data_IF_270655051854
#
_entry.id   IF_270655051854
#
_cell.length_a   1.000
_cell.length_b   1.000
_cell.length_c   1.000
_cell.angle_alpha   90.00
_cell.angle_beta   90.00
_cell.angle_gamma   90.00
#
_symmetry.space_group_name_H-M   'P 1'
#
loop_
_entity.id
_entity.type
_entity.pdbx_description
1 polymer ?
#
# COMPACT_ATOMS: atom_id res chain seq x y z
N UNK A 1 21.00 -4.82 -6.25
CA UNK A 1 20.84 -4.31 -5.51
C UNK A 1 20.07 -2.48 -6.05
N UNK A 2 19.13 -2.62 -5.89
CA UNK A 2 18.99 -0.93 -6.06
C UNK A 2 18.66 0.02 -5.20
N UNK A 3 19.47 0.85 -5.38
CA UNK A 3 19.68 1.73 -4.24
C UNK A 3 19.10 3.09 -4.85
N UNK A 4 17.94 3.21 -4.66
CA UNK A 4 16.91 4.24 -5.13
C UNK A 4 15.71 4.39 -3.96
N UNK A 5 15.45 5.62 -2.77
CA UNK A 5 14.93 5.71 -2.05
C UNK A 5 13.10 5.67 -2.74
N UNK A 6 12.91 5.46 -3.52
CA UNK A 6 11.33 5.72 -4.83
C UNK A 6 11.69 4.99 -6.02
N UNK A 7 11.03 4.03 -6.23
CA UNK A 7 11.16 3.14 -7.53
C UNK A 7 9.78 3.48 -8.19
N UNK A 8 9.53 3.63 -9.39
CA UNK A 8 8.38 3.62 -10.43
C UNK A 8 8.69 2.74 -11.48
N UNK A 9 7.76 1.89 -11.64
CA UNK A 9 7.57 0.73 -12.97
C UNK A 9 6.68 1.16 -13.43
N UNK A 10 6.61 1.31 -14.80
CA UNK A 10 5.32 1.32 -15.33
C UNK A 10 5.17 -0.02 -16.43
N UNK A 11 4.25 -0.66 -16.78
CA UNK A 11 3.57 -1.75 -17.19
C UNK A 11 4.68 -2.88 -16.85
N UNK A 12 4.33 -2.85 -15.23
CA UNK A 12 5.09 -3.46 -14.24
C UNK A 12 4.74 -5.22 -14.53
N UNK A 13 4.43 -5.46 -15.56
CA UNK A 13 3.58 -7.04 -15.84
C UNK A 13 4.49 -8.38 -15.64
N UNK A 14 6.24 -7.60 -16.04
CA UNK A 14 7.40 -8.33 -15.69
C UNK A 14 7.84 -8.48 -14.16
N UNK A 15 7.51 -7.55 -13.47
CA UNK A 15 7.83 -7.40 -11.99
C UNK A 15 7.62 -9.23 -11.32
N UNK A 16 8.42 -9.57 -10.77
CA UNK A 16 8.25 -10.70 -9.95
C UNK A 16 8.19 -10.39 -8.24
N UNK A 17 7.65 -11.32 -7.40
CA UNK A 17 7.68 -11.50 -6.41
C UNK A 17 9.38 -11.24 -5.85
N UNK A 18 9.96 -12.00 -6.43
CA UNK A 18 11.64 -11.64 -5.82
C UNK A 18 12.20 -10.60 -6.52
N UNK A 19 11.79 -9.96 -7.52
CA UNK A 19 11.75 -9.20 -7.94
C UNK A 19 11.39 -7.56 -7.01
N UNK A 20 10.25 -7.88 -6.11
CA UNK A 20 10.03 -7.18 -5.52
C UNK A 20 11.01 -7.14 -3.89
N UNK A 21 11.39 -8.52 -3.64
CA UNK A 21 11.96 -9.04 -2.43
C UNK A 21 13.10 -8.49 -2.38
N UNK A 22 13.65 -7.83 -3.88
CA UNK A 22 14.77 -7.52 -3.94
C UNK A 22 14.80 -5.66 -3.82
N UNK A 23 13.81 -5.36 -3.81
CA UNK A 23 13.45 -3.76 -3.31
C UNK A 23 13.15 -3.74 -1.61
N UNK A 24 14.00 -4.33 -1.08
CA UNK A 24 14.10 -4.30 0.17
C UNK A 24 14.64 -2.98 1.21
N UNK A 25 15.47 -2.15 0.23
CA UNK A 25 15.92 -1.02 0.50
C UNK A 25 15.38 0.62 0.32
N UNK A 26 14.25 0.09 -0.43
CA UNK A 26 13.19 1.43 -0.82
C UNK A 26 12.30 1.86 0.21
N UNK A 27 12.17 3.06 0.47
CA UNK A 27 11.14 3.79 0.96
C UNK A 27 9.87 3.74 0.39
N UNK A 28 10.14 3.85 -1.07
CA UNK A 28 8.72 3.70 -1.67
C UNK A 28 8.94 2.81 -3.11
N UNK A 29 7.64 2.09 -3.27
CA UNK A 29 7.59 1.37 -4.88
C UNK A 29 6.36 1.82 -5.23
N UNK A 30 5.82 2.23 -6.27
CA UNK A 30 4.86 2.14 -7.07
C UNK A 30 4.90 1.38 -8.75
N UNK A 31 3.89 0.73 -8.77
CA UNK A 31 3.71 -0.58 -9.89
C UNK A 31 3.02 0.01 -10.77
N UNK A 32 2.82 0.17 -11.82
CA UNK A 32 1.68 -0.04 -12.65
C UNK A 32 1.38 -1.04 -13.50
N UNK A 33 0.54 -1.40 -13.57
CA UNK A 33 -0.01 -2.82 -14.43
C UNK A 33 1.12 -4.10 -14.52
N UNK A 34 1.18 -4.53 -13.15
CA UNK A 34 1.44 -5.35 -12.51
C UNK A 34 0.81 -6.77 -13.22
N UNK A 35 1.66 -8.05 -13.11
CA UNK A 35 0.38 -8.85 -13.29
C UNK A 35 0.56 -9.99 -12.08
N UNK A 36 0.00 -9.26 -10.83
CA UNK A 36 0.40 -9.75 -9.54
C UNK A 36 -1.09 -10.31 -9.21
N UNK A 37 -1.57 -11.67 -8.19
CA UNK A 37 -2.22 -12.12 -7.56
C UNK A 37 -2.71 -11.90 -6.23
N UNK A 38 -3.79 -12.50 -5.58
CA UNK A 38 -3.75 -12.28 -4.18
C UNK A 38 -2.73 -13.04 -3.18
N UNK A 39 -2.30 -13.89 -4.22
CA UNK A 39 -1.06 -14.86 -3.38
C UNK A 39 0.71 -14.22 -3.38
N UNK A 40 0.55 -13.50 -4.52
CA UNK A 40 1.89 -12.59 -4.45
C UNK A 40 1.46 -11.51 -3.36
N UNK A 41 0.80 -10.97 -3.62
CA UNK A 41 0.45 -9.52 -2.60
C UNK A 41 0.24 -10.25 -0.95
N UNK A 42 -0.38 -11.16 -0.92
CA UNK A 42 0.09 -12.17 0.42
C UNK A 42 1.35 -11.97 1.13
N UNK A 43 2.16 -13.06 -0.14
CA UNK A 43 3.11 -13.22 0.44
C UNK A 43 4.36 -11.71 0.59
N UNK A 44 4.07 -10.47 -0.65
CA UNK A 44 4.49 -9.77 -0.22
C UNK A 44 4.50 -9.31 1.19
N UNK A 45 3.22 -9.38 2.01
CA UNK A 45 2.34 -8.82 3.11
C UNK A 45 3.29 -9.26 4.59
N UNK A 46 2.78 -10.33 4.22
CA UNK A 46 3.85 -11.00 5.37
C UNK A 46 5.38 -11.34 4.90
N UNK A 47 5.85 -11.09 4.21
CA UNK A 47 7.40 -10.37 4.46
C UNK A 47 7.61 -9.25 4.75
N UNK A 48 6.59 -8.11 4.93
CA UNK A 48 6.85 -6.82 5.49
C UNK A 48 6.62 -7.21 6.96
N UNK A 49 5.32 -7.79 7.04
CA UNK A 49 4.97 -7.78 8.92
C UNK A 49 6.65 -8.59 9.53
N UNK A 50 7.45 -9.79 8.72
CA UNK A 50 8.50 -10.48 9.07
C UNK A 50 9.22 -8.92 9.13
N UNK A 51 9.22 -7.70 8.54
CA UNK A 51 10.64 -7.11 8.73
C UNK A 51 11.79 -7.40 7.82
N UNK A 52 11.49 -7.93 6.41
CA UNK A 52 12.15 -7.99 5.27
C UNK A 52 11.93 -6.57 4.71
N UNK A 53 11.59 -5.59 5.01
CA UNK A 53 11.42 -3.94 4.20
C UNK A 53 11.57 -2.92 5.46
N UNK A 54 12.68 -2.63 5.86
CA UNK A 54 12.81 -2.16 7.08
C UNK A 54 12.76 -0.81 7.00
N UNK A 55 12.89 0.00 5.85
CA UNK A 55 12.42 1.33 5.59
C UNK A 55 11.56 1.66 4.35
N UNK A 56 10.52 0.64 4.17
CA UNK A 56 9.14 1.36 3.53
C UNK A 56 8.03 1.74 3.90
N UNK A 57 8.17 3.05 3.51
CA UNK A 57 7.38 3.82 4.34
C UNK A 57 5.97 3.56 3.15
N UNK A 58 5.88 3.47 1.84
CA UNK A 58 4.70 3.55 0.90
C UNK A 58 5.26 1.99 0.34
N UNK A 59 3.78 1.02 -0.19
CA UNK A 59 3.92 0.52 -1.30
C UNK A 59 2.47 0.64 -1.96
N UNK A 60 2.52 0.61 -3.37
CA UNK A 60 1.33 0.66 -4.28
C UNK A 60 1.52 0.11 -5.31
N UNK A 61 0.01 -0.21 -6.27
CA UNK A 61 0.08 -0.82 -7.36
C UNK A 61 -1.19 -0.29 -7.91
N UNK A 62 -1.52 -0.15 -9.40
CA UNK A 62 -3.07 0.18 -10.25
C UNK A 62 -2.77 -1.31 -11.01
N UNK A 63 -3.49 -1.75 -11.15
CA UNK A 63 -4.17 -2.74 -12.20
C UNK A 63 -5.43 -2.14 -12.73
N UNK A 64 -5.19 -2.23 -13.88
CA UNK A 64 -6.98 -2.09 -14.92
C UNK A 64 -7.95 -3.56 -13.84
N UNK A 65 -9.27 -2.70 -14.16
CA UNK A 65 -10.26 -3.85 -13.23
C UNK A 65 -10.80 -4.64 -14.27
N UNK A 66 -10.75 -5.11 -15.48
CA UNK A 66 -10.70 -5.94 -16.42
C UNK A 66 -9.44 -7.02 -16.23
N UNK A 67 -8.39 -6.47 -15.51
CA UNK A 67 -7.32 -7.64 -15.35
C UNK A 67 -7.39 -8.15 -14.08
N UNK A 68 -8.22 -7.40 -12.81
CA UNK A 68 -7.97 -7.64 -11.57
C UNK A 68 -9.39 -8.55 -11.52
N UNK A 69 -8.97 -10.07 -11.21
CA UNK A 69 -9.44 -11.28 -10.48
C UNK A 69 -9.62 -10.49 -8.93
N UNK A 70 -11.08 -10.43 -9.01
CA UNK A 70 -11.53 -10.08 -7.57
C UNK A 70 -10.27 -10.12 -6.61
N UNK A 71 -9.98 -8.62 -6.41
CA UNK A 71 -8.65 -8.72 -4.99
C UNK A 71 -9.46 -8.28 -4.16
N UNK A 72 -9.63 -9.38 -3.18
CA UNK A 72 -10.39 -9.86 -1.99
C UNK A 72 -9.48 -9.15 -0.66
N UNK A 73 -9.50 -8.01 0.61
CA UNK A 73 -8.51 -8.29 1.16
C UNK A 73 -8.42 -9.25 2.01
N UNK A 74 -9.61 -9.95 2.36
CA UNK A 74 -9.44 -11.24 3.45
C UNK A 74 -8.53 -12.55 2.73
N UNK A 75 -8.31 -12.40 0.96
CA UNK A 75 -7.72 -13.69 0.46
C UNK A 75 -6.04 -12.60 0.91
N UNK A 76 -5.67 -11.33 0.63
CA UNK A 76 -4.60 -10.44 0.25
C UNK A 76 -4.25 -10.75 2.11
N UNK A 77 -4.67 -10.69 3.01
CA UNK A 77 -4.18 -10.73 4.88
C UNK A 77 -4.56 -11.83 5.19
N UNK A 78 -4.93 -12.95 4.68
CA UNK A 78 -5.33 -14.28 5.38
C UNK A 78 -3.67 -14.52 5.97
N UNK A 79 -4.06 -14.96 7.10
CA UNK A 79 -2.93 -15.35 7.79
C UNK A 79 -2.29 -14.03 8.70
N UNK A 80 -2.71 -12.85 8.31
CA UNK A 80 -2.34 -12.01 9.32
C UNK A 80 -3.26 -11.46 10.02
N UNK A 81 -2.62 -10.81 11.07
CA UNK A 81 -3.64 -9.77 12.51
C UNK A 81 -3.75 -8.77 11.61
N UNK A 82 -4.69 -7.94 11.37
CA UNK A 82 -5.26 -7.34 11.42
C UNK A 82 -6.72 -6.21 12.38
N UNK A 83 -6.51 -5.02 12.28
CA UNK A 83 -7.83 -4.28 13.11
C UNK A 83 -8.38 -3.57 11.79
N UNK A 84 -9.96 -3.82 11.65
CA UNK A 84 -10.31 -3.21 10.27
C UNK A 84 -11.10 -1.91 11.42
N UNK A 85 -11.40 -0.80 10.50
CA UNK A 85 -11.91 0.35 10.93
C UNK A 85 -12.72 1.18 9.58
N UNK A 86 -13.72 1.21 9.66
CA UNK A 86 -15.19 1.79 8.94
C UNK A 86 -15.35 3.35 9.18
N UNK A 87 -16.08 4.09 8.32
CA UNK A 87 -16.11 5.39 8.79
C UNK A 87 -15.04 6.38 8.77
N UNK A 88 -14.07 6.05 8.53
CA UNK A 88 -12.82 7.25 9.18
C UNK A 88 -12.06 7.55 7.67
N UNK A 89 -12.26 8.59 7.06
CA UNK A 89 -12.00 9.54 6.66
C UNK A 89 -10.41 8.96 6.94
N UNK A 90 -9.13 9.03 5.96
CA UNK A 90 -7.79 8.95 6.05
C UNK A 90 -7.17 10.10 4.93
N UNK A 91 -6.29 10.99 5.29
CA UNK A 91 -5.65 11.88 4.57
C UNK A 91 -4.17 11.58 5.18
N UNK A 92 -3.70 10.40 4.02
CA UNK A 92 -2.38 10.70 3.93
C UNK A 92 -1.46 11.48 3.24
N UNK A 93 -0.53 12.31 4.25
CA UNK A 93 0.41 13.12 3.35
C UNK A 93 1.48 12.81 3.70
N UNK A 94 2.24 12.33 2.66
CA UNK A 94 3.49 12.58 2.75
C UNK A 94 4.01 13.96 2.11
N UNK A 95 4.51 14.31 2.76
CA UNK A 95 5.56 15.86 2.02
C UNK A 95 7.06 15.32 1.69
N UNK A 96 7.16 15.00 0.42
CA UNK A 96 8.09 15.14 -0.14
C UNK A 96 8.05 16.23 -1.47
N UNK A 97 9.25 17.08 -1.79
CA UNK A 97 9.79 18.07 -2.75
C UNK A 97 8.47 17.59 -3.99
N UNK A 98 6.77 18.11 -3.89
CA UNK A 98 5.93 17.98 -4.98
C UNK A 98 4.66 17.70 -5.37
N UNK A 99 4.69 16.35 -4.45
CA UNK A 99 3.84 15.00 -4.25
C UNK A 99 3.30 15.19 -2.94
N UNK A 100 2.10 15.58 -2.66
CA UNK A 100 1.34 15.18 -2.07
C UNK A 100 0.05 14.42 -2.32
N UNK A 101 0.51 13.17 -2.10
CA UNK A 101 -0.42 11.93 -2.34
C UNK A 101 -1.75 11.98 -1.09
N UNK A 102 -3.13 12.55 -1.49
CA UNK A 102 -4.12 12.54 -0.43
C UNK A 102 -4.67 11.22 -1.05
N UNK A 103 -4.73 10.03 -0.27
CA UNK A 103 -5.37 9.00 -0.61
C UNK A 103 -6.67 8.78 0.88
N UNK A 104 -7.65 8.92 0.45
CA UNK A 104 -9.00 9.19 1.25
C UNK A 104 -9.92 7.62 1.08
N UNK A 105 -9.82 7.26 2.02
CA UNK A 105 -10.89 6.33 2.15
C UNK A 105 -11.69 6.15 3.24
N UNK A 106 -12.91 5.95 3.22
CA UNK A 106 -14.00 5.29 4.55
C UNK A 106 -13.57 4.21 5.05
N UNK A 107 -12.96 3.27 4.31
CA UNK A 107 -12.26 2.13 5.10
C UNK A 107 -11.24 1.57 4.92
N UNK A 108 -10.25 0.93 6.18
CA UNK A 108 -9.26 0.29 6.14
C UNK A 108 -8.93 -1.04 7.20
N UNK A 109 -7.39 -1.60 6.68
CA UNK A 109 -6.98 -2.79 7.39
C UNK A 109 -5.99 -2.39 7.52
N UNK A 110 -5.51 -2.39 8.94
CA UNK A 110 -4.42 -2.06 9.91
C UNK A 110 -3.48 -3.22 10.34
N UNK A 111 -2.42 -3.44 10.21
CA UNK A 111 -1.70 -4.39 10.49
C UNK A 111 -0.47 -3.97 11.36
N UNK A 112 0.16 -4.61 12.17
CA UNK A 112 1.24 -4.44 12.49
C UNK A 112 2.55 -5.50 12.38
N UNK A 113 3.85 -4.85 11.91
CA UNK A 113 5.19 -6.01 11.38
C UNK A 113 5.70 -6.14 13.11
N UNK A 114 6.44 -7.34 12.67
CA UNK A 114 7.01 -7.83 14.40
C UNK A 114 8.31 -7.00 14.83
N UNK A 115 8.53 -5.65 14.05
CA UNK A 115 9.30 -4.64 14.85
C UNK A 115 8.34 -3.49 15.10
N UNK A 116 7.34 -3.55 15.42
CA UNK A 116 5.90 -3.00 15.59
C UNK A 116 5.55 -1.93 14.95
N UNK A 117 5.98 -1.36 14.06
CA UNK A 117 5.34 -0.82 12.73
C UNK A 117 3.99 -0.84 12.45
N UNK A 118 2.99 0.38 12.62
CA UNK A 118 2.05 0.06 12.13
C UNK A 118 1.90 0.13 10.96
N UNK A 119 0.92 -0.36 9.73
CA UNK A 119 0.46 0.22 8.83
C UNK A 119 -0.64 0.53 7.98
N UNK A 120 -1.57 1.02 7.42
CA UNK A 120 -2.62 0.61 6.79
C UNK A 120 -2.72 0.05 5.29
N UNK A 121 -3.62 -1.17 5.05
CA UNK A 121 -3.95 -1.37 3.61
C UNK A 121 -5.42 -0.47 3.05
N UNK A 122 -5.12 -0.40 1.99
CA UNK A 122 -6.41 0.03 1.41
C UNK A 122 -6.16 -0.46 -0.38
N UNK A 123 -7.81 -0.52 -0.65
CA UNK A 123 -8.00 -0.61 -1.73
C UNK A 123 -9.26 0.44 -2.65
N UNK A 124 -8.83 0.89 -3.15
CA UNK A 124 -9.95 2.02 -4.08
C UNK A 124 -10.09 1.53 -5.51
N UNK A 125 -11.24 1.84 -5.97
CA UNK A 125 -11.52 1.88 -7.36
C UNK A 125 -12.11 2.93 -8.37
N UNK A 126 -11.25 3.23 -9.00
CA UNK A 126 -11.41 4.52 -9.52
C UNK A 126 -11.10 4.52 -11.23
N UNK A 127 -12.29 4.50 -12.26
CA UNK A 127 -12.31 5.01 -13.06
C UNK A 127 -11.99 3.82 -14.01
N UNK A 128 -12.63 2.50 -13.50
CA UNK A 128 -12.19 0.93 -13.54
C UNK A 128 -10.45 0.66 -13.32
N UNK A 129 -9.69 1.75 -12.95
CA UNK A 129 -8.94 1.28 -12.26
C UNK A 129 -8.71 1.21 -10.48
N UNK A 130 -8.14 0.06 -10.15
CA UNK A 130 -8.12 -0.70 -8.56
C UNK A 130 -6.77 -0.25 -8.60
N UNK A 131 -6.77 0.86 -7.47
CA UNK A 131 -5.21 0.72 -6.70
C UNK A 131 -5.48 -0.26 -5.15
N UNK A 132 -4.25 -0.48 -5.18
CA UNK A 132 -3.92 -1.08 -3.98
C UNK A 132 -2.85 -0.61 -3.19
N UNK A 133 -2.74 0.15 -1.32
CA UNK A 133 -2.03 0.79 -1.16
C UNK A 133 -1.79 0.37 0.38
N UNK A 134 -0.60 -0.09 0.34
CA UNK A 134 -0.06 -0.27 1.74
C UNK A 134 1.14 1.14 2.26
N UNK A 135 0.29 1.61 3.20
CA UNK A 135 1.21 2.71 3.66
C UNK A 135 1.67 2.69 5.25
N UNK A 136 2.54 2.57 5.95
CA UNK A 136 3.61 2.67 6.99
C UNK A 136 3.11 4.15 8.09
N UNK A 137 2.82 3.49 8.63
CA UNK A 137 2.55 5.36 9.58
C UNK A 137 4.02 5.98 10.03
N UNK A 138 4.24 6.78 10.09
CA UNK A 138 5.11 7.66 10.26
C UNK A 138 4.47 8.84 11.26
N UNK A 139 5.66 9.53 11.76
CA UNK A 139 5.28 11.09 12.42
C UNK A 139 5.03 12.06 11.56
N UNK A 140 5.28 11.97 10.35
CA UNK A 140 4.77 12.75 9.73
C UNK A 140 3.47 12.66 8.86
N UNK A 141 2.75 11.09 9.49
CA UNK A 141 1.35 10.47 8.57
C UNK A 141 0.26 11.18 9.29
N UNK A 142 -0.85 12.36 8.72
CA UNK A 142 -1.91 12.77 9.19
C UNK A 142 -2.96 11.69 9.25
N UNK A 143 -3.75 11.48 9.87
CA UNK A 143 -4.84 10.79 9.79
C UNK A 143 -5.89 11.63 10.33
N UNK A 144 -7.18 12.29 9.41
CA UNK A 144 -8.24 13.33 9.78
C UNK A 144 -9.30 12.56 9.16
N UNK A 145 -9.82 11.87 10.78
CA UNK A 145 -10.95 11.31 10.94
C UNK A 145 -12.24 12.66 10.87
N UNK A 146 -13.10 12.69 9.93
CA UNK A 146 -14.26 13.36 9.96
C UNK A 146 -15.08 13.00 10.89
N UNK A 147 -15.74 13.82 12.06
CA UNK A 147 -16.26 15.46 11.51
C UNK A 147 -15.22 16.08 11.54
N UNK A 148 -14.54 16.76 10.47
CA UNK A 148 -13.95 18.13 10.62
C UNK A 148 -13.71 18.50 9.15
N UNK A 149 -14.94 20.08 8.80
CA UNK A 149 -14.77 20.44 7.72
C UNK A 149 -13.12 20.64 7.18
N UNK A 150 -12.68 19.82 6.09
CA UNK A 150 -11.69 20.00 5.26
C UNK A 150 -11.80 20.32 4.03
N UNK A 151 -12.97 20.82 2.98
CA UNK A 151 -12.56 21.20 1.44
C UNK A 151 -13.62 22.62 1.53
N UNK A 152 -13.43 23.16 1.95
CA UNK A 152 -13.51 24.63 1.44
C UNK A 152 -12.13 25.26 1.00
#
# INVERSE_FOLDING_TARGET
>A
MFNTDRVVVRKAKWITIDNLLDMKNCLAITLLEPSFTDVVVNSFIHKWVDGHFPHLEYFCFEIKKEESNEFHTTRVLKGIEYEFEENVIRIYKKGEKGLNLIIGTNKGWHIRSKSGLKASILTLEIEGICTFVLFVWTEESIIVTGENELFE
#
